data_IF_361057558823
#
_entry.id   IF_361057558823
#
_cell.length_a   1.000
_cell.length_b   1.000
_cell.length_c   1.000
_cell.angle_alpha   90.00
_cell.angle_beta   90.00
_cell.angle_gamma   90.00
#
_symmetry.space_group_name_H-M   'P 1'
#
loop_
_entity.id
_entity.type
_entity.pdbx_description
1 polymer ?
#
# COMPACT_ATOMS: atom_id res chain seq x y z
N UNK A 1 -4.98 -0.41 -13.54
CA UNK A 1 -4.56 1.38 -13.78
C UNK A 1 -2.98 1.87 -13.56
N UNK A 2 -2.19 2.51 -13.94
CA UNK A 2 -1.04 2.57 -13.56
C UNK A 2 -0.84 3.67 -11.97
N UNK A 3 -0.66 3.93 -11.11
CA UNK A 3 -1.29 4.68 -9.77
C UNK A 3 -0.21 6.09 -10.76
N UNK A 4 1.45 5.66 -10.23
CA UNK A 4 2.21 6.34 -10.62
C UNK A 4 2.38 7.05 -11.78
N UNK A 5 1.92 6.58 -12.72
CA UNK A 5 2.16 7.26 -14.37
C UNK A 5 1.01 8.10 -14.16
N UNK A 6 -0.62 8.02 -13.76
CA UNK A 6 -1.74 9.02 -13.76
C UNK A 6 -1.01 10.01 -12.45
N UNK A 7 -0.74 9.85 -11.48
CA UNK A 7 -0.10 11.02 -10.40
C UNK A 7 0.92 11.70 -10.77
N UNK A 8 1.46 11.33 -11.71
CA UNK A 8 3.06 11.94 -12.11
C UNK A 8 2.82 13.00 -13.38
N UNK A 9 1.76 12.57 -13.99
CA UNK A 9 0.82 13.51 -15.03
C UNK A 9 -0.25 14.64 -14.26
N UNK A 10 -0.63 14.52 -13.43
CA UNK A 10 -1.19 15.32 -12.53
C UNK A 10 -0.70 16.23 -12.28
N UNK A 11 0.30 16.07 -11.63
CA UNK A 11 1.75 17.12 -10.96
C UNK A 11 2.36 17.79 -11.94
N UNK A 12 2.26 17.42 -13.71
CA UNK A 12 2.74 17.90 -14.47
C UNK A 12 4.02 17.26 -14.98
N UNK A 13 3.91 16.10 -15.09
CA UNK A 13 5.15 15.23 -15.58
C UNK A 13 5.89 14.80 -14.68
N UNK A 14 7.63 14.44 -15.17
CA UNK A 14 8.77 13.77 -14.42
C UNK A 14 9.46 15.07 -13.86
N UNK A 15 9.91 15.82 -14.62
CA UNK A 15 10.26 17.09 -14.21
C UNK A 15 9.58 17.77 -13.27
N UNK A 16 8.54 18.08 -12.83
CA UNK A 16 8.15 18.83 -12.38
C UNK A 16 7.98 17.93 -10.95
N UNK A 17 7.58 16.69 -10.82
CA UNK A 17 7.47 15.59 -9.93
C UNK A 17 8.94 15.63 -9.72
N UNK A 18 10.13 15.63 -10.66
CA UNK A 18 11.73 15.58 -9.69
C UNK A 18 11.63 17.03 -9.23
N UNK A 19 11.38 17.95 -9.23
CA UNK A 19 11.45 19.36 -8.66
C UNK A 19 10.74 19.60 -7.34
N UNK A 20 9.41 18.37 -7.55
CA UNK A 20 8.73 18.73 -5.90
C UNK A 20 9.58 17.91 -5.32
N UNK A 21 9.73 16.65 -5.30
CA UNK A 21 10.36 15.85 -4.59
C UNK A 21 11.49 16.02 -4.27
N UNK A 22 12.37 16.76 -4.69
CA UNK A 22 14.31 17.02 -4.93
C UNK A 22 14.60 15.63 -5.31
N UNK A 23 13.81 14.65 -6.32
CA UNK A 23 14.41 12.87 -6.48
C UNK A 23 15.30 13.47 -7.87
N UNK A 24 16.33 12.99 -8.19
CA UNK A 24 16.25 12.37 -9.80
C UNK A 24 15.49 11.79 -10.83
N UNK A 25 15.28 12.86 -11.94
CA UNK A 25 13.54 12.10 -12.89
C UNK A 25 14.11 11.14 -13.08
N UNK A 26 15.47 10.10 -13.23
CA UNK A 26 15.11 8.89 -13.92
C UNK A 26 14.73 7.97 -12.75
N UNK A 27 14.70 8.52 -11.49
CA UNK A 27 14.20 7.25 -10.14
C UNK A 27 12.59 7.85 -10.22
N UNK A 28 12.33 9.30 -10.36
CA UNK A 28 10.52 9.58 -10.74
C UNK A 28 10.34 8.17 -11.87
N UNK A 29 11.14 8.00 -13.09
CA UNK A 29 10.56 7.25 -13.99
C UNK A 29 10.45 5.84 -13.43
N UNK A 30 11.57 5.43 -12.53
CA UNK A 30 10.97 3.95 -12.21
C UNK A 30 10.24 3.40 -11.12
N UNK A 31 9.60 4.84 -10.81
CA UNK A 31 8.21 4.50 -9.95
C UNK A 31 7.52 3.87 -11.09
N UNK A 32 7.41 4.08 -11.97
CA UNK A 32 6.46 3.49 -13.15
C UNK A 32 7.05 1.95 -13.80
N UNK A 33 8.33 1.52 -13.15
CA UNK A 33 8.06 0.59 -13.78
C UNK A 33 8.03 -0.79 -12.83
N UNK A 34 7.80 -1.92 -13.55
CA UNK A 34 7.48 -3.00 -12.69
C UNK A 34 8.54 -3.52 -11.72
N UNK A 35 8.41 -4.04 -10.48
CA UNK A 35 9.52 -4.38 -9.36
C UNK A 35 10.24 -5.46 -10.00
N UNK A 36 10.16 -6.16 -10.96
CA UNK A 36 11.11 -7.39 -11.34
C UNK A 36 12.48 -6.50 -12.16
N UNK A 37 12.29 -5.38 -12.39
CA UNK A 37 12.70 -4.42 -13.31
C UNK A 37 13.49 -3.07 -12.34
N UNK A 38 13.10 -3.49 -10.93
CA UNK A 38 14.00 -2.79 -10.04
C UNK A 38 13.26 -1.73 -10.07
N UNK A 39 11.50 -1.21 -10.12
CA UNK A 39 10.95 -0.38 -10.06
C UNK A 39 10.23 -0.38 -8.77
N UNK A 40 9.08 0.18 -8.31
CA UNK A 40 8.13 -0.02 -7.21
C UNK A 40 6.97 -0.18 -7.93
N UNK A 41 6.63 -0.72 -9.04
CA UNK A 41 5.06 -1.69 -9.46
C UNK A 41 4.32 -0.59 -9.58
N UNK A 42 4.61 1.18 -10.00
CA UNK A 42 3.44 1.36 -10.38
C UNK A 42 3.36 2.58 -8.66
N UNK A 43 3.78 1.79 -7.87
CA UNK A 43 3.80 2.97 -6.22
C UNK A 43 4.55 4.28 -5.91
N UNK A 44 4.22 5.15 -5.34
CA UNK A 44 4.77 6.55 -5.31
C UNK A 44 5.54 6.07 -3.71
N UNK A 45 6.94 6.42 -3.82
CA UNK A 45 7.46 6.16 -1.89
C UNK A 45 6.84 7.08 -1.35
N UNK A 46 6.14 6.58 -0.11
CA UNK A 46 5.26 7.25 0.99
C UNK A 46 5.55 8.53 1.46
N UNK A 47 7.10 8.82 1.66
CA UNK A 47 7.88 9.93 1.43
C UNK A 47 7.69 11.01 0.43
N UNK A 48 7.15 10.60 -0.61
CA UNK A 48 6.79 11.44 -1.77
C UNK A 48 5.45 11.59 -1.94
N UNK A 49 4.91 11.04 -1.47
CA UNK A 49 3.50 10.89 -1.67
C UNK A 49 2.99 12.59 -0.52
N UNK A 50 3.56 12.69 0.55
CA UNK A 50 3.33 13.55 1.27
C UNK A 50 3.63 14.46 0.90
N UNK A 51 4.57 14.90 0.55
CA UNK A 51 5.67 16.25 -0.39
C UNK A 51 4.78 16.41 -1.51
N UNK A 52 4.54 15.73 -2.46
CA UNK A 52 3.09 15.74 -3.65
C UNK A 52 2.10 15.84 -3.35
N UNK A 53 1.42 15.84 -2.12
CA UNK A 53 -0.03 16.26 -1.40
C UNK A 53 -0.18 17.59 -1.10
N UNK A 54 1.51 17.93 -0.09
CA UNK A 54 1.52 19.35 0.10
C UNK A 54 1.85 20.12 -0.95
N UNK A 55 2.25 19.85 -2.11
CA UNK A 55 2.65 20.84 -3.26
C UNK A 55 0.95 20.68 -3.66
N UNK A 56 0.32 19.47 -4.15
CA UNK A 56 -0.93 19.92 -4.67
C UNK A 56 -1.99 21.19 -4.25
N UNK A 57 -2.22 20.82 -2.88
CA UNK A 57 -2.80 21.86 -2.08
C UNK A 57 -2.16 23.27 -2.03
N UNK A 58 -0.81 23.71 -2.08
CA UNK A 58 -0.45 24.79 -2.57
C UNK A 58 -0.32 25.82 -3.65
N UNK A 59 -0.65 24.79 -4.53
CA UNK A 59 -0.81 25.22 -6.16
C UNK A 59 -2.15 24.98 -6.57
N UNK A 60 -3.23 24.81 -6.27
CA UNK A 60 -4.51 24.16 -6.60
C UNK A 60 -4.63 23.25 -7.69
N UNK A 61 -3.44 22.14 -7.33
CA UNK A 61 -3.83 21.08 -8.24
C UNK A 61 -4.32 19.51 -8.29
N UNK A 62 -5.29 19.08 -9.19
CA UNK A 62 -6.30 18.40 -8.58
C UNK A 62 -5.69 17.05 -8.09
N UNK A 63 -4.92 16.56 -7.13
CA UNK A 63 -4.31 15.47 -6.80
C UNK A 63 -5.05 14.81 -5.85
N UNK A 64 -5.53 13.67 -5.57
CA UNK A 64 -6.56 13.09 -4.69
C UNK A 64 -5.75 12.29 -4.15
N UNK A 65 -5.72 11.83 -3.26
CA UNK A 65 -5.69 10.59 -1.63
C UNK A 65 -5.35 9.36 -2.86
N UNK A 66 -6.96 9.03 -3.32
CA UNK A 66 -7.26 7.99 -4.05
C UNK A 66 -6.45 7.77 -4.87
N UNK A 67 -5.70 8.71 -5.75
CA UNK A 67 -4.82 8.02 -6.93
C UNK A 67 -3.60 7.46 -6.11
N UNK A 68 -3.29 7.48 -5.51
CA UNK A 68 -1.99 6.59 -4.77
C UNK A 68 -2.50 5.18 -4.05
N UNK A 69 -3.93 4.68 -4.45
CA UNK A 69 -4.42 3.65 -3.63
C UNK A 69 -5.17 2.60 -4.54
N UNK A 70 -5.02 1.86 -5.67
CA UNK A 70 -5.82 1.25 -6.82
C UNK A 70 -6.65 0.43 -6.04
N UNK A 71 -7.63 0.43 -6.44
CA UNK A 71 -8.23 -1.17 -5.84
C UNK A 71 -8.34 -2.08 -5.94
N UNK A 72 -7.88 -2.69 -7.38
CA UNK A 72 -7.45 -3.94 -8.02
C UNK A 72 -6.54 -4.57 -7.08
N UNK A 73 -5.64 -3.95 -6.14
CA UNK A 73 -4.28 -4.59 -5.29
C UNK A 73 -5.07 -5.35 -3.93
N UNK A 74 -6.22 -5.49 -3.08
CA UNK A 74 -6.57 -5.96 -2.43
C UNK A 74 -7.25 -7.66 -2.69
N UNK A 75 -6.93 -8.24 -4.33
CA UNK A 75 -7.61 -9.29 -4.76
C UNK A 75 -6.34 -9.99 -4.73
N UNK A 76 -5.27 -10.14 -4.10
CA UNK A 76 -4.20 -11.11 -3.87
C UNK A 76 -4.50 -12.04 -2.89
N UNK A 77 -5.42 -11.98 -2.63
CA UNK A 77 -5.65 -13.79 -2.04
C UNK A 77 -4.86 -14.92 -2.09
N UNK A 78 -4.70 -14.70 -3.37
CA UNK A 78 -3.72 -16.41 -4.14
C UNK A 78 -2.37 -16.08 -3.85
N UNK A 79 -1.31 -15.67 -2.47
CA UNK A 79 -0.42 -16.29 -2.27
C UNK A 79 -0.08 -16.15 -0.68
N UNK A 80 -0.92 -16.31 0.18
CA UNK A 80 0.03 -17.05 1.38
C UNK A 80 0.30 -18.32 1.28
N UNK A 81 1.39 -18.27 0.86
CA UNK A 81 2.76 -19.40 0.67
C UNK A 81 2.33 -20.06 2.10
N UNK A 82 1.46 -20.93 2.75
CA UNK A 82 1.77 -22.28 3.59
C UNK A 82 2.61 -21.70 5.13
N UNK A 83 2.00 -20.84 5.74
CA UNK A 83 1.45 -20.63 7.48
C UNK A 83 0.57 -21.64 7.41
N UNK A 84 1.04 -22.78 7.65
CA UNK A 84 0.20 -23.77 8.08
C UNK A 84 0.87 -23.37 9.41
N UNK A 85 -0.13 -22.79 10.62
CA UNK A 85 0.08 -22.80 12.14
C UNK A 85 -0.84 -23.98 13.01
N UNK A 86 0.67 -25.15 13.12
CA UNK A 86 -0.02 -26.22 13.75
C UNK A 86 -0.17 -26.34 15.09
N UNK A 87 -0.41 -24.86 15.64
CA UNK A 87 0.03 -24.37 17.02
C UNK A 87 -1.35 -24.18 17.76
N UNK A 88 -2.38 -23.19 17.42
CA UNK A 88 -3.03 -22.83 18.08
C UNK A 88 -4.32 -23.71 18.00
N UNK A 89 -4.51 -24.42 18.96
CA UNK A 89 -5.69 -25.31 20.09
C UNK A 89 -5.67 -24.24 21.10
N UNK A 90 -7.08 -23.32 20.50
CA UNK A 90 -8.15 -22.66 20.94
C UNK A 90 -9.46 -23.58 21.62
N UNK A 91 -9.23 -23.51 22.76
CA UNK A 91 -10.65 -23.90 23.90
C UNK A 91 -10.78 -25.12 23.85
N UNK A 92 -11.18 -25.71 24.81
CA UNK A 92 -12.30 -26.73 25.48
C UNK A 92 -12.67 -25.66 26.71
N UNK A 93 -14.24 -25.36 26.64
CA UNK A 93 -14.68 -24.36 28.01
C UNK A 93 -14.27 -25.28 28.96
N UNK A 94 -14.68 -24.77 29.99
CA UNK A 94 -14.84 -25.53 31.73
C UNK A 94 -16.25 -25.09 31.91
N UNK A 95 -16.88 -26.59 31.86
CA UNK A 95 -18.10 -26.95 32.64
C UNK A 95 -17.78 -26.81 34.60
N UNK A 96 -18.06 -25.93 34.62
CA UNK A 96 -18.48 -26.04 36.16
C UNK A 96 -19.77 -26.73 36.46
N UNK A 97 -19.96 -28.33 37.07
CA UNK A 97 -21.23 -28.65 37.22
C UNK A 97 -20.72 -29.41 38.71
N UNK A 98 -21.93 -29.09 39.59
CA UNK A 98 -22.23 -28.94 40.99
C UNK A 98 -22.86 -30.34 40.63
N UNK A 99 -22.84 -31.58 41.63
CA UNK A 99 -23.93 -32.34 42.17
C UNK A 99 -22.33 -33.30 43.33
N UNK A 100 -22.71 -33.28 44.42
CA UNK A 100 -23.46 -33.76 45.26
C UNK A 100 -23.50 -35.15 45.10
N UNK A 101 -23.57 -35.49 46.33
CA UNK A 101 -23.83 -37.20 46.91
C UNK A 101 -23.11 -38.38 46.70
N UNK A 102 -23.13 -39.09 48.16
CA UNK A 102 -23.17 -40.81 48.62
C UNK A 102 -21.84 -41.10 48.48
N UNK A 103 -20.90 -41.82 49.62
CA UNK A 103 -21.18 -43.07 50.06
C UNK A 103 -19.84 -42.86 51.49
#
# INVERSE_FOLDING_TARGET
>A
MEPAQTIIQICGGFRAVSEITRRDETRVRRWTYPREKGGTGGLIPSECQQILMSNARERDIPLLPEHFFPADRANDEDNFGELANPGLMVSAPGDDETASDAA
#
